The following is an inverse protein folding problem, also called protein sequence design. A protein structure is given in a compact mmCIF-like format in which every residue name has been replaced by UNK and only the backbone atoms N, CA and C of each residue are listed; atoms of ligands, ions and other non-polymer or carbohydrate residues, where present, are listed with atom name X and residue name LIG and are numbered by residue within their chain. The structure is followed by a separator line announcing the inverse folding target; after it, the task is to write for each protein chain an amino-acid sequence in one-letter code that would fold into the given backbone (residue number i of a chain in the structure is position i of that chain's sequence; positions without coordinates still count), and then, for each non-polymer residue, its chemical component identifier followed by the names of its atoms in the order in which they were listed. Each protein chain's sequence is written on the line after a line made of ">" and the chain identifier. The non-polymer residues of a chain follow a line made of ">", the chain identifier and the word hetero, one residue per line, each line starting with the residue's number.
data_IF_465058688069
#
_entry.id   IF_465058688069
#
_cell.length_a   1.000
_cell.length_b   1.000
_cell.length_c   1.000
_cell.angle_alpha   90.00
_cell.angle_beta   90.00
_cell.angle_gamma   90.00
#
_symmetry.space_group_name_H-M   'P 1'
#
loop_
_entity.id
_entity.type
_entity.pdbx_description
1 polymer ?
#
# COMPACT_ATOMS: atom_id res chain seq x y z
N UNK A 1 -32.91 27.13 58.29
CA UNK A 1 -31.36 26.97 57.19
C UNK A 1 -31.29 26.00 56.79
N UNK A 2 -30.88 25.93 55.43
CA UNK A 2 -31.32 24.99 54.54
C UNK A 2 -29.78 24.38 54.28
N UNK A 3 -29.25 23.55 54.32
CA UNK A 3 -28.08 22.74 53.89
C UNK A 3 -27.46 22.36 52.40
N UNK A 4 -26.63 23.08 51.52
CA UNK A 4 -26.70 23.10 50.52
C UNK A 4 -25.66 22.13 50.61
N UNK A 5 -25.50 20.63 49.78
CA UNK A 5 -24.57 19.30 49.44
C UNK A 5 -23.84 20.11 48.56
N UNK A 6 -22.85 20.01 48.28
CA UNK A 6 -21.95 20.31 47.08
C UNK A 6 -21.34 19.02 47.13
N UNK A 7 -22.02 18.33 45.77
CA UNK A 7 -21.66 16.75 45.06
C UNK A 7 -20.39 17.82 44.18
N UNK A 8 -18.99 17.19 44.35
CA UNK A 8 -17.89 17.47 43.34
C UNK A 8 -18.05 16.36 42.57
N UNK A 9 -18.23 16.62 40.80
CA UNK A 9 -18.18 15.97 40.06
C UNK A 9 -16.93 15.64 39.56
N UNK A 10 -16.17 14.49 40.00
CA UNK A 10 -14.47 14.01 39.76
C UNK A 10 -14.66 13.97 38.13
N UNK A 11 -14.18 14.82 37.26
CA UNK A 11 -14.09 14.12 35.94
C UNK A 11 -12.70 13.86 35.61
N UNK A 12 -12.90 12.37 35.60
CA UNK A 12 -12.23 10.84 35.38
C UNK A 12 -11.70 11.33 33.64
N UNK A 13 -10.29 12.42 33.78
CA UNK A 13 -9.87 11.99 32.13
C UNK A 13 -9.73 10.83 32.04
N UNK A 14 -10.21 9.97 31.34
CA UNK A 14 -9.76 8.98 30.10
C UNK A 14 -7.96 9.71 29.22
N UNK A 15 -7.30 9.55 29.69
CA UNK A 15 -5.83 9.53 28.79
C UNK A 15 -5.82 8.20 28.16
N UNK A 16 -6.68 8.40 27.13
CA UNK A 16 -6.52 7.65 25.47
C UNK A 16 -5.29 7.84 25.17
N UNK A 17 -4.04 6.83 25.24
CA UNK A 17 -2.77 6.82 24.74
C UNK A 17 -3.02 7.02 23.51
N UNK A 18 -3.13 8.05 22.71
CA UNK A 18 -3.22 7.63 21.29
C UNK A 18 -1.71 6.96 20.71
N UNK A 19 -2.07 6.33 20.28
CA UNK A 19 -1.09 5.35 19.78
C UNK A 19 -0.52 5.99 18.54
N UNK A 20 0.25 6.73 18.21
CA UNK A 20 0.61 7.59 17.35
C UNK A 20 1.05 6.23 16.12
N UNK A 21 0.01 6.84 15.17
CA UNK A 21 -0.08 5.61 13.85
C UNK A 21 1.00 6.03 13.35
N UNK A 22 1.86 4.80 13.22
CA UNK A 22 3.09 4.50 12.82
C UNK A 22 2.79 5.16 10.97
N UNK A 23 3.83 6.27 10.93
CA UNK A 23 4.01 7.05 9.80
C UNK A 23 4.94 5.44 9.26
N UNK A 24 4.25 5.34 7.86
CA UNK A 24 4.70 4.29 6.73
C UNK A 24 4.49 4.78 5.49
N UNK A 25 6.16 4.39 4.55
CA UNK A 25 7.05 3.89 4.68
C UNK A 25 8.35 4.04 5.83
N UNK A 26 8.53 2.93 6.68
CA UNK A 26 9.92 3.35 7.79
C UNK A 26 11.26 4.26 7.01
N UNK A 27 11.85 5.21 7.56
CA UNK A 27 12.78 5.73 7.00
C UNK A 27 13.83 4.72 6.76
N UNK A 28 14.75 4.04 6.19
CA UNK A 28 16.08 3.83 6.52
C UNK A 28 16.74 3.96 7.53
N UNK A 29 17.10 3.02 8.77
CA UNK A 29 17.93 3.42 9.59
C UNK A 29 19.42 3.67 9.10
N UNK A 30 20.10 4.65 10.07
CA UNK A 30 21.47 5.08 9.79
C UNK A 30 22.27 3.87 10.02
N UNK A 31 23.32 3.77 9.15
CA UNK A 31 24.61 3.08 9.16
C UNK A 31 25.50 3.09 9.94
N UNK A 32 24.81 1.96 11.53
CA UNK A 32 25.46 1.84 12.52
C UNK A 32 26.56 1.35 13.02
N UNK A 33 27.47 0.67 11.23
CA UNK A 33 28.81 0.20 10.93
C UNK A 33 29.92 0.88 11.00
N UNK A 34 31.18 1.15 10.96
CA UNK A 34 32.68 1.16 10.53
C UNK A 34 32.99 1.47 9.12
N UNK A 35 33.27 2.34 8.76
CA UNK A 35 33.89 2.46 7.60
C UNK A 35 35.38 3.19 7.78
N UNK A 36 35.94 1.85 7.71
CA UNK A 36 37.32 1.91 7.90
C UNK A 36 38.45 2.11 6.53
N UNK A 37 39.88 2.66 6.77
CA UNK A 37 40.31 2.69 5.22
C UNK A 37 41.09 0.92 4.46
N UNK A 38 40.33 0.51 5.60
CA UNK A 38 40.84 -1.51 4.79
C UNK A 38 39.60 -2.40 5.59
N UNK A 39 39.63 -3.24 5.04
CA UNK A 39 38.28 -4.15 5.00
C UNK A 39 38.88 -4.54 6.71
N UNK A 40 40.02 -4.82 7.15
CA UNK A 40 40.31 -5.31 8.46
C UNK A 40 39.69 -3.79 9.20
N UNK A 41 39.87 -2.67 9.41
CA UNK A 41 39.72 -2.21 9.90
C UNK A 41 37.68 -1.22 9.67
N UNK A 42 37.07 -2.01 9.02
CA UNK A 42 35.79 -1.66 8.46
C UNK A 42 35.10 -3.08 9.09
N UNK A 43 33.52 -2.21 9.30
CA UNK A 43 32.52 -3.53 9.86
C UNK A 43 31.15 -3.08 9.37
N UNK A 44 30.89 -4.21 8.59
CA UNK A 44 29.66 -3.84 8.47
C UNK A 44 28.47 -3.90 8.82
N UNK A 45 27.32 -3.11 8.63
CA UNK A 45 26.27 -2.86 8.68
C UNK A 45 24.74 -3.38 8.56
N UNK A 46 24.73 -4.91 8.15
CA UNK A 46 23.90 -5.41 7.62
C UNK A 46 22.20 -5.59 7.56
N UNK A 47 21.03 -5.04 7.81
CA UNK A 47 20.14 -4.69 7.77
C UNK A 47 19.14 -5.80 8.82
N UNK A 48 19.05 -5.80 9.48
CA UNK A 48 18.77 -6.96 10.37
C UNK A 48 17.02 -7.61 9.49
N UNK A 49 16.67 -8.83 9.14
CA UNK A 49 15.64 -9.13 8.77
C UNK A 49 14.60 -9.30 9.33
N UNK A 50 13.32 -8.27 9.06
CA UNK A 50 12.32 -8.50 9.43
C UNK A 50 11.14 -9.78 8.85
N UNK A 51 11.05 -10.28 10.01
CA UNK A 51 9.69 -11.51 9.84
C UNK A 51 8.55 -11.12 9.59
N UNK A 52 7.49 -11.84 9.32
CA UNK A 52 6.12 -11.86 9.43
C UNK A 52 5.28 -12.64 10.50
N UNK A 53 4.68 -12.09 11.06
CA UNK A 53 4.40 -12.96 12.39
C UNK A 53 4.01 -13.82 11.72
N UNK A 54 3.67 -15.14 13.02
CA UNK A 54 3.37 -16.26 12.59
C UNK A 54 2.29 -16.95 12.15
N UNK A 55 1.71 -17.55 11.05
CA UNK A 55 0.49 -17.51 10.61
C UNK A 55 0.07 -16.12 10.18
N UNK A 56 0.54 -14.97 9.40
CA UNK A 56 0.46 -14.38 8.64
C UNK A 56 0.15 -14.84 7.24
N UNK A 57 -1.03 -14.16 6.52
CA UNK A 57 -1.36 -14.73 5.66
C UNK A 57 -0.88 -14.34 4.56
N UNK A 58 -0.68 -15.53 3.14
CA UNK A 58 -0.45 -14.79 1.85
C UNK A 58 -1.32 -14.17 1.23
N UNK A 59 -0.75 -12.81 0.64
CA UNK A 59 -1.49 -12.40 -0.22
C UNK A 59 -1.25 -12.01 -1.92
N UNK A 60 -2.39 -12.25 -2.75
CA UNK A 60 -2.18 -12.67 -3.66
C UNK A 60 -2.84 -11.67 -4.57
N UNK A 61 -2.22 -10.36 -5.14
CA UNK A 61 -3.50 -9.60 -6.00
C UNK A 61 -3.31 -9.78 -7.54
N UNK A 62 -4.20 -9.99 -8.16
CA UNK A 62 -4.72 -10.01 -9.67
C UNK A 62 -5.39 -9.44 -10.27
N UNK A 63 -4.77 -8.65 -11.32
CA UNK A 63 -4.97 -7.13 -11.83
C UNK A 63 -4.93 -7.73 -13.35
N UNK A 64 -6.17 -8.23 -13.73
CA UNK A 64 -6.52 -7.99 -15.21
C UNK A 64 -6.39 -6.58 -15.98
N UNK A 65 -5.59 -6.37 -17.22
CA UNK A 65 -5.21 -5.33 -18.47
C UNK A 65 -6.49 -5.43 -19.13
N UNK A 66 -7.40 -4.39 -19.00
CA UNK A 66 -8.33 -4.02 -20.42
C UNK A 66 -9.71 -4.67 -20.10
N UNK A 67 -9.84 -5.39 -18.83
CA UNK A 67 -11.04 -6.71 -18.92
C UNK A 67 -12.17 -5.51 -18.39
N UNK A 68 -13.46 -5.27 -18.67
CA UNK A 68 -14.19 -4.56 -18.50
C UNK A 68 -14.87 -5.91 -17.57
N UNK A 69 -15.48 -5.23 -16.86
CA UNK A 69 -16.69 -6.06 -16.15
C UNK A 69 -17.70 -7.00 -16.75
N UNK A 70 -18.51 -6.79 -17.70
CA UNK A 70 -19.05 -8.02 -18.68
C UNK A 70 -18.20 -8.47 -19.37
N UNK A 71 -16.67 -9.32 -19.25
CA UNK A 71 -15.67 -9.86 -19.89
C UNK A 71 -15.84 -11.57 -19.12
N UNK A 72 -15.61 -11.50 -17.56
CA UNK A 72 -15.75 -12.91 -16.83
C UNK A 72 -17.33 -13.00 -16.63
N UNK A 73 -17.29 -14.49 -16.88
CA UNK A 73 -17.85 -15.48 -16.13
C UNK A 73 -18.58 -15.05 -14.75
N UNK A 74 -18.09 -14.79 -14.14
CA UNK A 74 -18.64 -14.19 -12.71
C UNK A 74 -18.99 -12.57 -12.51
N UNK A 75 -19.21 -12.09 -13.74
CA UNK A 75 -20.22 -11.08 -13.84
C UNK A 75 -20.86 -11.45 -14.49
N UNK A 76 -21.07 -12.20 -15.33
CA UNK A 76 -22.09 -12.65 -16.23
C UNK A 76 -21.40 -12.62 -17.59
N UNK A 77 -20.51 -12.40 -18.01
CA UNK A 77 -19.90 -12.55 -19.18
C UNK A 77 -19.44 -13.33 -20.02
N UNK A 78 -18.90 -13.58 -21.49
CA UNK A 78 -19.09 -14.59 -22.19
C UNK A 78 -17.53 -15.62 -22.00
N UNK A 79 -16.90 -15.08 -21.28
CA UNK A 79 -15.48 -15.77 -20.79
C UNK A 79 -15.69 -16.04 -19.49
N UNK A 80 -15.68 -18.01 -19.96
CA UNK A 80 -15.35 -18.62 -18.41
C UNK A 80 -14.29 -18.73 -17.69
N UNK A 81 -14.50 -17.82 -16.29
CA UNK A 81 -13.16 -17.83 -15.56
C UNK A 81 -13.84 -18.74 -14.18
N UNK A 82 -13.85 -20.04 -14.25
CA UNK A 82 -14.07 -20.93 -12.85
C UNK A 82 -13.71 -20.66 -11.67
N UNK A 83 -12.18 -20.06 -11.63
CA UNK A 83 -11.31 -19.79 -10.72
C UNK A 83 -11.77 -18.58 -9.76
N UNK A 84 -12.00 -17.65 -10.71
CA UNK A 84 -13.05 -16.20 -10.13
C UNK A 84 -14.17 -16.84 -9.57
N UNK A 85 -15.36 -17.39 -10.17
CA UNK A 85 -16.44 -18.27 -10.28
C UNK A 85 -15.83 -18.63 -8.05
N UNK A 86 -15.16 -19.16 -8.11
CA UNK A 86 -14.78 -19.91 -7.61
C UNK A 86 -15.00 -19.26 -5.62
N UNK A 87 -13.61 -18.10 -6.07
CA UNK A 87 -13.20 -17.17 -4.99
C UNK A 87 -14.62 -16.65 -4.87
N UNK A 88 -15.69 -16.18 -5.83
CA UNK A 88 -16.74 -15.02 -5.60
C UNK A 88 -18.17 -15.75 -4.87
N UNK A 89 -18.06 -17.22 -5.01
CA UNK A 89 -18.87 -18.12 -4.16
C UNK A 89 -17.86 -17.91 -2.82
N UNK A 90 -17.08 -18.05 -2.34
CA UNK A 90 -16.08 -18.42 -1.26
C UNK A 90 -16.49 -16.81 -0.35
N UNK A 91 -16.04 -16.04 -1.72
CA UNK A 91 -15.48 -14.27 -0.89
C UNK A 91 -16.79 -13.17 -1.02
N UNK A 92 -16.35 -11.80 -1.28
CA UNK A 92 -17.20 -10.69 -1.51
C UNK A 92 -16.89 -10.52 -3.32
N UNK A 93 -17.55 -10.43 -3.87
CA UNK A 93 -18.03 -9.82 -4.97
C UNK A 93 -18.27 -7.95 -5.45
N UNK A 94 -17.82 -7.04 -5.65
CA UNK A 94 -18.26 -5.73 -5.82
C UNK A 94 -18.95 -5.61 -6.97
N UNK A 95 -20.05 -5.33 -7.21
CA UNK A 95 -21.02 -4.67 -8.32
C UNK A 95 -20.59 -3.94 -8.42
N UNK A 96 -20.22 -2.32 -7.67
CA UNK A 96 -20.07 -1.00 -7.92
C UNK A 96 -18.51 -0.84 -7.58
N UNK A 97 -17.46 -1.09 -8.64
CA UNK A 97 -15.96 -0.89 -8.58
C UNK A 97 -15.57 -0.57 -9.26
N UNK A 98 -14.97 1.23 -9.24
CA UNK A 98 -14.61 1.87 -10.21
C UNK A 98 -13.20 2.42 -10.30
N UNK A 99 -12.58 2.19 -10.76
CA UNK A 99 -11.13 2.59 -11.89
C UNK A 99 -10.99 3.40 -12.84
N UNK A 100 -9.71 4.23 -12.51
CA UNK A 100 -9.63 5.25 -13.72
C UNK A 100 -9.30 4.86 -15.01
N UNK A 101 -9.77 5.41 -16.24
CA UNK A 101 -9.97 5.66 -17.12
C UNK A 101 -8.53 4.77 -18.13
N UNK A 102 -7.65 4.69 -17.43
CA UNK A 102 -6.39 4.47 -17.78
C UNK A 102 -5.64 3.67 -16.91
N UNK A 103 -4.76 2.70 -17.43
CA UNK A 103 -3.75 1.46 -17.12
C UNK A 103 -2.98 2.16 -15.55
N UNK A 104 -1.95 3.51 -16.12
CA UNK A 104 -0.98 4.05 -15.07
C UNK A 104 -1.58 4.50 -14.13
N UNK A 105 -2.56 4.96 -14.20
CA UNK A 105 -3.21 5.58 -12.93
C UNK A 105 -3.96 5.15 -12.15
N UNK A 106 -4.49 3.79 -12.34
CA UNK A 106 -5.20 2.77 -11.68
C UNK A 106 -4.33 2.01 -11.11
N UNK A 107 -3.51 1.73 -11.80
CA UNK A 107 -1.90 1.04 -11.01
C UNK A 107 -1.44 1.69 -9.81
N UNK A 108 -1.05 2.77 -10.23
CA UNK A 108 -0.32 3.57 -9.09
C UNK A 108 -1.84 3.79 -8.26
N UNK A 109 -2.90 4.14 -7.97
CA UNK A 109 -3.88 4.24 -7.38
C UNK A 109 -3.70 3.19 -6.37
N UNK A 110 -4.05 2.29 -6.70
CA UNK A 110 -3.80 0.26 -6.07
C UNK A 110 -3.06 -0.20 -5.26
N UNK A 111 -1.36 0.30 -6.04
CA UNK A 111 -0.12 0.20 -5.53
C UNK A 111 -0.25 1.26 -4.08
N UNK A 112 -0.21 2.74 -4.34
CA UNK A 112 -0.03 3.58 -2.80
C UNK A 112 -0.97 3.65 -2.26
N UNK A 113 -2.27 3.16 -2.62
CA UNK A 113 -3.62 3.69 -1.79
C UNK A 113 -4.02 4.95 -2.10
N UNK A 114 -3.45 5.59 -2.41
CA UNK A 114 -3.63 7.43 -2.85
C UNK A 114 -4.56 7.53 -4.62
N UNK A 115 -5.05 8.88 -4.21
CA UNK A 115 -5.13 9.16 -5.81
C UNK A 115 -3.87 9.24 -6.73
N UNK A 116 -4.27 8.78 -7.85
CA UNK A 116 -3.30 8.66 -9.07
C UNK A 116 -2.68 9.96 -9.02
N UNK A 117 -3.53 11.42 -9.15
CA UNK A 117 -2.48 12.85 -9.07
C UNK A 117 -1.53 13.19 -7.83
N UNK A 118 -1.37 12.16 -6.65
CA UNK A 118 -0.96 12.55 -5.56
C UNK A 118 0.10 11.89 -5.87
N UNK A 119 -0.31 10.29 -6.59
CA UNK A 119 1.07 9.71 -6.72
C UNK A 119 1.95 10.14 -8.11
N UNK A 120 1.68 11.21 -8.93
CA UNK A 120 1.91 11.73 -9.93
C UNK A 120 1.58 11.22 -11.28
N UNK A 121 0.60 10.29 -11.24
CA UNK A 121 0.61 9.42 -12.44
C UNK A 121 -1.01 9.79 -13.12
N UNK A 122 -1.65 10.84 -13.19
CA UNK A 122 -2.57 11.28 -13.75
C UNK A 122 -2.68 11.13 -15.34
N UNK A 123 -1.62 10.70 -15.78
CA UNK A 123 -1.88 10.15 -17.07
C UNK A 123 -1.02 9.13 -17.35
N UNK A 124 -1.02 7.56 -18.34
CA UNK A 124 -0.01 7.12 -18.39
C UNK A 124 1.32 7.33 -18.52
N UNK A 125 2.10 6.60 -18.59
CA UNK A 125 3.73 6.52 -18.17
C UNK A 125 4.31 6.92 -19.65
N UNK A 126 3.97 7.18 -21.11
CA UNK A 126 4.60 7.34 -22.05
C UNK A 126 3.94 8.77 -22.43
N UNK A 127 2.46 9.21 -21.88
CA UNK A 127 3.32 10.74 -22.04
C UNK A 127 2.99 11.71 -20.69
N UNK A 128 3.62 11.09 -19.98
CA UNK A 128 4.34 12.04 -18.83
C UNK A 128 4.69 13.59 -19.18
N UNK A 129 4.01 14.67 -18.74
CA UNK A 129 4.43 15.40 -18.95
C UNK A 129 5.35 16.64 -17.61
N UNK A 130 5.57 17.53 -17.87
CA UNK A 130 6.20 18.45 -16.86
C UNK A 130 5.29 18.58 -15.97
N UNK A 131 4.42 18.72 -15.83
CA UNK A 131 2.94 19.10 -14.59
C UNK A 131 3.20 18.50 -13.67
N UNK A 132 3.02 19.20 -12.26
CA UNK A 132 2.14 18.31 -11.05
C UNK A 132 1.62 17.09 -10.78
N UNK A 133 1.36 16.29 -10.51
CA UNK A 133 0.82 15.15 -11.09
C UNK A 133 0.60 14.50 -12.02
N UNK A 134 1.22 14.76 -12.92
CA UNK A 134 1.48 14.42 -14.37
C UNK A 134 2.52 14.12 -15.18
N UNK A 135 3.66 14.34 -14.37
CA UNK A 135 5.26 13.82 -14.47
C UNK A 135 5.39 12.26 -14.56
N UNK A 136 4.55 11.59 -13.94
CA UNK A 136 4.59 10.07 -14.28
C UNK A 136 5.99 9.60 -13.41
N UNK A 137 6.29 10.21 -12.28
CA UNK A 137 7.47 10.07 -11.59
C UNK A 137 6.99 10.12 -10.04
N UNK A 138 6.72 8.86 -9.44
CA UNK A 138 6.10 8.31 -8.47
C UNK A 138 6.91 8.84 -6.83
N UNK A 139 6.64 9.97 -6.54
CA UNK A 139 7.20 10.48 -5.30
C UNK A 139 7.69 8.93 -4.09
N UNK A 140 8.95 8.94 -3.69
CA UNK A 140 9.36 8.21 -2.71
C UNK A 140 7.74 8.31 -1.33
N UNK A 141 7.63 8.97 -1.19
CA UNK A 141 6.94 10.05 0.06
C UNK A 141 5.40 9.02 -0.06
N UNK A 142 4.81 8.48 -1.19
CA UNK A 142 3.88 8.40 -1.17
C UNK A 142 3.70 6.47 -0.84
N UNK A 143 4.57 5.76 -0.93
CA UNK A 143 4.97 4.30 -0.28
C UNK A 143 4.35 3.68 -1.30
N UNK A 144 4.35 1.91 -1.28
CA UNK A 144 3.63 0.96 -2.03
C UNK A 144 3.12 0.28 -0.75
N UNK A 145 2.05 -0.12 -1.04
CA UNK A 145 1.56 -1.58 -0.20
C UNK A 145 2.58 -3.08 -0.27
N UNK A 146 3.42 -2.73 -1.10
CA UNK A 146 4.43 -3.68 -1.04
C UNK A 146 5.88 -3.18 -0.34
N UNK A 147 6.20 -2.20 -0.25
CA UNK A 147 7.30 -1.93 0.63
C UNK A 147 6.77 -1.75 2.05
N UNK A 148 5.52 -1.48 2.03
CA UNK A 148 4.59 -1.38 3.18
C UNK A 148 4.70 -2.76 4.30
N UNK A 149 4.66 -3.85 3.37
CA UNK A 149 4.41 -5.39 3.76
C UNK A 149 6.16 -6.20 3.61
N UNK A 150 6.48 -5.30 2.54
CA UNK A 150 8.30 -5.89 2.93
C UNK A 150 8.93 -5.49 4.54
N UNK A 151 8.10 -4.10 4.80
CA UNK A 151 8.78 -3.32 6.06
C UNK A 151 8.20 -4.79 7.33
N UNK A 152 6.85 -5.07 7.47
CA UNK A 152 6.33 -6.49 8.08
C UNK A 152 6.64 -7.50 7.91
N UNK A 153 7.76 -7.90 7.46
CA UNK A 153 8.69 -9.22 6.99
C UNK A 153 7.82 -9.98 5.99
N UNK A 154 7.10 -9.25 4.85
CA UNK A 154 7.03 -10.48 4.30
C UNK A 154 7.91 -10.35 2.91
N UNK A 155 7.84 -11.39 2.17
CA UNK A 155 8.35 -11.22 0.73
C UNK A 155 7.58 -10.74 -0.56
N UNK A 156 8.00 -9.59 -0.99
CA UNK A 156 7.15 -8.81 -2.50
C UNK A 156 7.86 -9.21 -3.48
N UNK A 157 6.72 -9.60 -4.52
CA UNK A 157 7.26 -10.06 -5.76
C UNK A 157 6.26 -9.40 -6.89
N UNK A 158 6.48 -8.77 -8.15
CA UNK A 158 5.91 -8.61 -9.07
C UNK A 158 6.21 -9.13 -10.23
N UNK A 159 5.08 -9.58 -10.93
CA UNK A 159 5.10 -10.60 -12.43
C UNK A 159 4.06 -9.89 -13.40
N UNK A 160 4.14 -9.44 -14.52
CA UNK A 160 3.46 -8.63 -15.55
C UNK A 160 3.81 -7.64 -15.64
N UNK A 161 2.90 -7.19 -16.04
CA UNK A 161 2.77 -5.36 -16.35
C UNK A 161 2.92 -4.38 -15.45
N UNK A 162 3.70 -3.87 -15.24
CA UNK A 162 3.66 -2.90 -13.92
C UNK A 162 3.18 -1.31 -14.32
N UNK A 163 3.71 -1.16 -15.49
CA UNK A 163 3.75 0.44 -16.20
C UNK A 163 3.27 1.63 -15.14
N UNK A 164 4.01 1.43 -13.80
CA UNK A 164 4.11 2.92 -13.21
C UNK A 164 5.95 2.98 -13.01
N UNK A 165 6.60 2.60 -14.06
CA UNK A 165 8.28 3.02 -13.94
C UNK A 165 8.45 3.19 -15.14
N UNK A 166 9.15 4.41 -15.30
CA UNK A 166 9.78 4.97 -16.84
C UNK A 166 10.59 3.38 -17.38
N UNK A 167 10.49 4.04 -18.74
CA UNK A 167 11.16 2.21 -19.58
C UNK A 167 12.55 3.14 -19.24
#
# INVERSE_FOLDING_TARGET
>A
MKTIALTAFALVFAVTSAYAQEVLPKPEPPFQGKIGRTVNESSPDFPKEVQASAGAPNILLILTDDAGDGAASTFGGPIPTPTMDSLAQAGLRYTQFHTTALCSPTRAALITGRNHHTAHTGVIMEFGTGYPGYDTLMPKSVGTFAEVLKQHGYNTSWYGKNHNVPD
#
